data_IF_622627550380
#
_entry.id   IF_622627550380
#
_cell.length_a   1.000
_cell.length_b   1.000
_cell.length_c   1.000
_cell.angle_alpha   90.00
_cell.angle_beta   90.00
_cell.angle_gamma   90.00
#
_symmetry.space_group_name_H-M   'P 1'
#
loop_
_entity.id
_entity.type
_entity.pdbx_description
1 polymer ?
#
# COMPACT_ATOMS: atom_id res chain seq x y z
N UNK A 1 0.62 -7.79 -8.81
CA UNK A 1 0.20 -8.63 -10.41
C UNK A 1 -0.28 -7.13 -10.47
N UNK A 2 0.14 -7.09 -12.00
CA UNK A 2 -0.53 -5.82 -12.93
C UNK A 2 -1.83 -5.23 -12.54
N UNK A 3 -1.73 -3.91 -12.03
CA UNK A 3 -3.65 -3.86 -11.89
C UNK A 3 -4.35 -3.44 -13.79
N UNK A 4 -5.25 -3.94 -14.29
CA UNK A 4 -5.68 -3.68 -15.22
C UNK A 4 -6.27 -2.30 -15.00
N UNK A 5 -5.44 -1.56 -16.56
CA UNK A 5 -6.08 -0.23 -17.10
C UNK A 5 -7.24 -0.49 -17.39
N UNK A 6 -8.11 1.16 -17.13
CA UNK A 6 -9.53 1.32 -17.87
C UNK A 6 -9.31 0.80 -19.09
N UNK A 7 -8.65 1.24 -20.05
CA UNK A 7 -8.40 1.22 -21.41
C UNK A 7 -8.29 -0.91 -21.65
N UNK A 8 -7.91 -1.06 -21.00
CA UNK A 8 -7.23 -2.69 -20.83
C UNK A 8 -8.63 -3.48 -20.41
N UNK A 9 -9.52 -2.99 -19.77
CA UNK A 9 -10.79 -3.49 -19.10
C UNK A 9 -11.89 -3.14 -20.10
N UNK A 10 -12.11 -1.73 -20.69
CA UNK A 10 -13.28 -1.58 -21.86
C UNK A 10 -13.19 -2.79 -22.99
N UNK A 11 -11.27 -2.86 -23.22
CA UNK A 11 -11.13 -3.59 -24.60
C UNK A 11 -11.58 -5.27 -24.55
N UNK A 12 -11.28 -5.80 -23.00
CA UNK A 12 -11.82 -7.05 -22.69
C UNK A 12 -13.49 -6.99 -22.59
N UNK A 13 -13.76 -6.34 -21.80
CA UNK A 13 -15.45 -6.28 -21.99
C UNK A 13 -16.21 -6.25 -22.90
N UNK A 14 -15.26 -5.71 -24.55
CA UNK A 14 -15.70 -5.14 -25.67
C UNK A 14 -15.41 -6.94 -26.49
N UNK A 15 -14.42 -7.59 -25.97
CA UNK A 15 -14.25 -8.57 -26.73
C UNK A 15 -12.72 -7.81 -27.46
N UNK A 16 -12.37 -7.13 -27.92
CA UNK A 16 -11.41 -6.32 -28.53
C UNK A 16 -9.61 -6.72 -27.89
N UNK A 17 -9.70 -6.98 -26.51
CA UNK A 17 -8.24 -7.73 -25.98
C UNK A 17 -8.83 -9.17 -24.76
N UNK A 18 -7.32 -9.76 -24.79
CA UNK A 18 -7.74 -10.93 -23.93
C UNK A 18 -6.68 -10.48 -22.80
N UNK A 19 -7.11 -10.61 -22.03
CA UNK A 19 -6.24 -10.61 -20.28
C UNK A 19 -5.20 -11.46 -20.21
N UNK A 20 -4.23 -10.43 -19.59
CA UNK A 20 -2.81 -11.68 -19.93
C UNK A 20 -2.84 -12.58 -18.72
N UNK A 21 -3.49 -12.40 -17.88
CA UNK A 21 -3.34 -13.62 -16.79
C UNK A 21 -4.60 -14.46 -17.02
N UNK A 22 -5.02 -14.24 -18.19
CA UNK A 22 -6.68 -15.16 -18.52
C UNK A 22 -5.82 -16.99 -18.37
N UNK A 23 -6.12 -17.46 -17.78
CA UNK A 23 -5.87 -18.90 -17.57
C UNK A 23 -6.45 -20.12 -18.79
N UNK A 24 -5.27 -21.00 -19.58
CA UNK A 24 -6.05 -21.73 -20.20
C UNK A 24 -7.46 -22.55 -20.07
N UNK A 25 -8.65 -22.25 -21.01
CA UNK A 25 -9.77 -23.08 -20.62
C UNK A 25 -10.82 -22.21 -19.65
N UNK A 26 -10.12 -20.96 -18.93
CA UNK A 26 -10.65 -19.57 -18.22
C UNK A 26 -11.99 -19.45 -19.20
N UNK A 27 -13.21 -19.64 -19.47
CA UNK A 27 -14.12 -18.55 -19.49
C UNK A 27 -13.92 -17.08 -19.26
N UNK A 28 -14.49 -15.84 -20.19
CA UNK A 28 -14.69 -14.76 -19.46
C UNK A 28 -15.43 -14.59 -18.47
N UNK A 29 -16.38 -15.22 -18.01
CA UNK A 29 -17.19 -15.25 -16.65
C UNK A 29 -16.55 -15.72 -15.14
N UNK A 30 -15.83 -16.78 -15.16
CA UNK A 30 -14.64 -17.22 -14.65
C UNK A 30 -13.73 -16.36 -14.43
N UNK A 31 -12.97 -16.05 -14.92
CA UNK A 31 -12.13 -14.42 -14.72
C UNK A 31 -12.31 -13.88 -14.06
N UNK A 32 -13.78 -12.92 -14.25
CA UNK A 32 -14.69 -11.82 -13.79
C UNK A 32 -14.53 -12.82 -12.20
N UNK A 33 -15.22 -13.49 -12.25
CA UNK A 33 -15.78 -14.19 -10.91
C UNK A 33 -14.24 -14.13 -9.86
N UNK A 34 -13.48 -14.73 -10.44
CA UNK A 34 -12.07 -14.96 -9.81
C UNK A 34 -11.42 -13.75 -9.57
N UNK A 35 -11.86 -12.43 -10.22
CA UNK A 35 -11.19 -11.19 -9.95
C UNK A 35 -12.20 -10.68 -8.72
N UNK A 36 -12.77 -10.36 -8.85
CA UNK A 36 -13.21 -10.04 -7.95
C UNK A 36 -13.73 -10.67 -6.27
N UNK A 37 -13.81 -11.97 -6.25
CA UNK A 37 -13.27 -13.10 -5.27
C UNK A 37 -11.75 -12.50 -4.97
N UNK A 38 -10.97 -12.36 -5.71
CA UNK A 38 -9.53 -11.42 -5.13
C UNK A 38 -9.87 -10.14 -4.78
N UNK A 39 -10.26 -9.29 -5.01
CA UNK A 39 -10.60 -7.88 -4.31
C UNK A 39 -11.29 -7.83 -3.24
N UNK A 40 -12.48 -8.77 -3.38
CA UNK A 40 -13.31 -8.91 -2.03
C UNK A 40 -12.32 -9.43 -0.95
N UNK A 41 -11.42 -10.57 -1.36
CA UNK A 41 -10.58 -11.20 -0.23
C UNK A 41 -9.68 -9.98 0.34
N UNK A 42 -9.36 -8.98 -0.64
CA UNK A 42 -8.48 -7.97 -0.51
C UNK A 42 -8.88 -7.32 0.64
N UNK A 43 -10.17 -6.71 0.31
CA UNK A 43 -11.10 -6.11 0.96
C UNK A 43 -11.36 -6.24 2.42
N UNK A 44 -11.57 -7.57 2.52
CA UNK A 44 -11.93 -8.52 3.69
C UNK A 44 -10.88 -8.21 4.74
N UNK A 45 -9.45 -8.71 4.58
CA UNK A 45 -7.98 -8.53 5.01
C UNK A 45 -7.75 -7.18 5.35
N UNK A 46 -8.02 -5.99 4.39
CA UNK A 46 -7.78 -4.44 5.07
C UNK A 46 -9.09 -4.50 6.24
N UNK A 47 -10.47 -5.09 5.95
CA UNK A 47 -11.13 -4.55 7.57
C UNK A 47 -10.74 -5.26 8.55
N UNK A 48 -10.54 -6.52 8.46
CA UNK A 48 -9.82 -7.34 9.72
C UNK A 48 -8.56 -6.26 9.99
N UNK A 49 -7.66 -6.06 9.41
CA UNK A 49 -6.85 -5.04 9.92
C UNK A 49 -7.19 -3.68 10.54
N UNK A 50 -8.20 -3.33 9.77
CA UNK A 50 -9.04 -1.96 10.75
C UNK A 50 -9.39 -2.53 12.04
N UNK A 51 -10.27 -3.57 12.12
CA UNK A 51 -10.28 -3.40 12.83
C UNK A 51 -9.48 -3.63 14.01
N UNK A 52 -8.52 -4.76 13.78
CA UNK A 52 -7.17 -4.87 14.88
C UNK A 52 -6.91 -3.85 15.52
N UNK A 53 -6.55 -2.86 14.26
CA UNK A 53 -6.02 -1.81 14.73
C UNK A 53 -7.01 -0.92 15.87
N UNK A 54 -7.98 -0.62 15.48
CA UNK A 54 -9.41 0.25 16.17
C UNK A 54 -9.01 -0.70 17.76
N UNK A 55 -9.09 -1.91 17.81
CA UNK A 55 -8.91 -2.56 19.10
C UNK A 55 -7.88 -2.15 20.04
N UNK A 56 -6.95 -2.26 19.10
CA UNK A 56 -5.03 -1.58 19.32
C UNK A 56 -5.19 -0.33 20.39
N UNK A 57 -5.65 0.52 19.35
CA UNK A 57 -6.35 1.57 19.82
C UNK A 57 -7.37 2.42 21.00
N UNK A 58 -8.29 1.22 21.11
CA UNK A 58 -9.01 1.61 22.41
C UNK A 58 -8.69 1.04 23.72
N UNK A 59 -7.40 -0.20 23.60
CA UNK A 59 -6.59 -0.36 24.55
C UNK A 59 -5.78 0.17 24.96
N UNK A 60 -5.15 1.00 23.91
CA UNK A 60 -4.31 2.54 24.45
C UNK A 60 -4.84 3.06 25.14
N UNK A 61 -5.95 3.62 24.53
CA UNK A 61 -7.02 4.82 25.16
C UNK A 61 -7.25 4.78 26.68
N UNK A 62 -7.88 2.82 26.92
CA UNK A 62 -8.55 2.78 28.16
C UNK A 62 -7.28 2.80 29.26
N UNK A 63 -5.64 2.50 28.76
CA UNK A 63 -4.75 2.26 29.23
C UNK A 63 -4.24 3.71 30.26
N UNK A 64 -4.27 4.34 29.10
CA UNK A 64 -4.10 5.90 29.36
C UNK A 64 -4.73 6.98 30.55
N UNK A 65 -6.13 6.47 30.16
CA UNK A 65 -7.64 7.08 31.12
C UNK A 65 -7.38 6.27 32.18
N UNK A 66 -6.81 5.31 32.37
CA UNK A 66 -6.78 4.48 33.99
C UNK A 66 -5.79 4.92 34.61
N UNK A 67 -4.47 5.06 33.83
CA UNK A 67 -3.32 5.35 34.28
C UNK A 67 -3.05 6.85 34.75
N UNK A 68 -3.90 7.89 33.80
CA UNK A 68 -3.74 9.21 34.37
C UNK A 68 -4.21 9.86 35.43
N UNK A 69 -5.47 8.95 35.30
CA UNK A 69 -6.62 9.21 36.66
C UNK A 69 -6.10 8.53 38.07
N UNK A 70 -5.09 7.57 37.79
CA UNK A 70 -4.60 7.24 39.12
C UNK A 70 -3.14 7.45 39.42
N UNK A 71 -2.00 8.27 38.79
CA UNK A 71 -0.77 8.89 39.00
C UNK A 71 -0.77 9.68 38.43
N UNK A 72 -1.54 10.50 37.93
CA UNK A 72 -1.16 12.14 36.94
C UNK A 72 -0.36 11.98 36.53
N UNK A 73 0.47 10.45 35.59
CA UNK A 73 1.37 10.61 34.70
C UNK A 73 0.39 10.05 33.95
N UNK A 74 0.41 11.11 32.33
CA UNK A 74 0.26 11.03 30.97
C UNK A 74 1.17 10.40 30.48
N UNK A 75 1.29 9.22 30.10
CA UNK A 75 2.28 8.57 28.80
C UNK A 75 2.21 9.14 27.30
N UNK A 76 3.62 10.02 27.33
CA UNK A 76 4.25 10.77 26.29
C UNK A 76 3.44 10.15 25.09
N UNK A 77 3.15 10.76 23.81
CA UNK A 77 2.59 10.66 22.75
C UNK A 77 3.51 9.06 22.22
N UNK A 78 4.74 9.65 22.36
CA UNK A 78 5.83 8.18 21.72
C UNK A 78 5.62 7.16 22.12
N UNK A 79 5.19 6.71 23.04
CA UNK A 79 4.98 5.22 23.95
C UNK A 79 3.47 4.95 23.26
N UNK A 80 2.59 5.66 22.99
CA UNK A 80 1.40 5.31 22.26
C UNK A 80 2.03 5.23 20.58
N UNK A 81 2.74 5.70 20.13
CA UNK A 81 3.06 5.90 18.41
C UNK A 81 4.32 4.50 18.51
N UNK A 82 4.88 4.24 19.30
CA UNK A 82 5.87 3.04 19.93
C UNK A 82 4.57 1.58 19.41
N UNK A 83 3.15 1.57 20.16
CA UNK A 83 2.41 0.10 20.30
C UNK A 83 1.69 0.15 18.88
N UNK A 84 1.04 1.34 18.15
CA UNK A 84 0.72 1.29 16.86
C UNK A 84 1.29 1.80 15.69
N UNK A 85 2.35 0.74 15.63
CA UNK A 85 3.21 0.81 13.81
C UNK A 85 2.15 -0.01 12.83
N UNK A 86 2.24 1.18 12.18
CA UNK A 86 1.72 0.58 10.53
C UNK A 86 3.11 0.26 9.93
N UNK A 87 3.87 -1.13 9.65
CA UNK A 87 4.93 -1.30 9.23
C UNK A 87 4.15 -1.77 7.55
N UNK A 88 3.57 -2.40 7.11
CA UNK A 88 2.75 -2.47 6.23
C UNK A 88 2.49 -1.11 5.30
N UNK A 89 1.67 -0.30 5.79
CA UNK A 89 0.92 1.09 5.32
C UNK A 89 3.08 1.57 5.30
N UNK A 90 3.60 1.75 6.11
CA UNK A 90 4.87 2.53 5.97
C UNK A 90 5.63 2.05 4.58
N UNK A 91 5.45 0.97 4.86
CA UNK A 91 6.35 -0.12 3.26
C UNK A 91 5.63 0.70 2.07
N UNK A 92 3.63 0.66 2.28
CA UNK A 92 3.57 0.64 1.24
C UNK A 92 3.77 1.90 0.42
N UNK A 93 3.41 3.30 1.17
CA UNK A 93 4.10 4.72 1.16
C UNK A 93 6.06 4.79 0.87
N UNK A 94 6.26 4.25 1.24
CA UNK A 94 7.44 3.85 0.66
C UNK A 94 7.51 3.56 -0.37
N UNK A 95 7.55 2.58 -1.20
CA UNK A 95 6.94 1.74 -2.21
C UNK A 95 6.64 3.41 -3.37
N UNK A 96 5.02 3.54 -2.45
CA UNK A 96 4.71 4.46 -3.79
C UNK A 96 5.18 5.61 -3.82
N UNK A 97 6.12 6.29 -2.80
CA UNK A 97 7.09 7.36 -3.18
C UNK A 97 8.73 7.19 -4.16
N UNK A 98 9.12 5.79 -3.96
CA UNK A 98 9.83 5.27 -5.07
C UNK A 98 8.95 4.86 -6.68
N UNK A 99 8.29 4.83 -6.29
CA UNK A 99 7.68 5.01 -7.88
C UNK A 99 7.62 6.20 -8.59
N UNK A 100 7.27 7.44 -7.90
CA UNK A 100 6.88 8.67 -7.87
C UNK A 100 8.81 8.88 -8.77
N UNK A 101 9.88 8.56 -7.74
CA UNK A 101 11.12 8.91 -8.26
C UNK A 101 11.52 8.23 -9.62
N UNK A 102 10.96 7.26 -9.92
CA UNK A 102 11.35 6.49 -10.97
C UNK A 102 10.03 6.80 -12.38
N UNK A 103 9.26 7.46 -11.80
CA UNK A 103 8.26 8.57 -12.68
C UNK A 103 9.00 9.89 -13.14
N UNK A 104 10.04 10.14 -12.17
CA UNK A 104 10.55 11.17 -12.61
C UNK A 104 11.89 11.52 -13.57
N UNK A 105 12.18 9.79 -13.07
CA UNK A 105 13.24 9.89 -14.03
C UNK A 105 13.60 9.79 -15.68
N UNK A 106 11.97 9.67 -15.92
CA UNK A 106 11.48 9.80 -17.45
C UNK A 106 11.81 11.20 -17.72
N UNK A 107 11.24 12.32 -17.18
CA UNK A 107 12.07 14.05 -17.32
C UNK A 107 13.30 14.17 -18.45
N UNK A 108 12.61 14.92 -19.59
CA UNK A 108 13.48 15.04 -20.45
C UNK A 108 14.49 15.50 -19.69
N UNK A 109 14.79 16.50 -18.77
CA UNK A 109 15.70 17.27 -18.60
C UNK A 109 16.48 16.67 -17.25
N UNK A 110 15.75 15.33 -16.83
CA UNK A 110 16.73 14.52 -15.95
C UNK A 110 17.74 13.81 -16.45
N UNK A 111 17.25 13.38 -18.22
CA UNK A 111 17.84 12.40 -19.06
C UNK A 111 19.37 13.46 -19.70
N UNK A 112 18.71 14.66 -19.59
CA UNK A 112 20.07 15.49 -20.47
C UNK A 112 20.73 15.69 -19.62
N UNK A 113 20.50 16.39 -18.27
CA UNK A 113 21.57 16.02 -17.22
C UNK A 113 22.51 14.43 -16.58
N UNK A 114 22.22 13.28 -17.23
CA UNK A 114 22.45 12.19 -16.71
C UNK A 114 21.97 12.07 -15.80
N UNK A 115 21.31 12.48 -14.13
CA UNK A 115 20.87 11.95 -13.31
C UNK A 115 19.85 10.86 -13.08
N UNK A 116 19.42 10.05 -13.86
CA UNK A 116 18.76 8.75 -14.19
C UNK A 116 19.43 8.02 -12.90
N UNK A 117 20.62 7.66 -12.74
CA UNK A 117 21.42 7.08 -11.65
C UNK A 117 20.57 7.52 -9.86
N UNK A 118 21.08 9.02 -9.91
CA UNK A 118 20.65 9.07 -8.77
C UNK A 118 19.18 9.42 -8.45
N UNK A 119 18.29 9.22 -9.33
CA UNK A 119 16.58 8.56 -9.69
C UNK A 119 16.99 7.08 -8.53
N UNK A 120 17.46 6.16 -9.35
CA UNK A 120 17.72 4.93 -8.86
C UNK A 120 17.79 4.65 -7.67
N UNK A 121 19.00 5.44 -7.16
CA UNK A 121 19.29 5.23 -6.11
C UNK A 121 19.02 5.91 -4.56
N UNK A 122 17.84 6.70 -4.97
CA UNK A 122 17.07 7.22 -4.36
C UNK A 122 15.54 6.45 -3.94
N UNK A 123 15.14 6.10 -5.17
CA UNK A 123 13.99 4.92 -4.94
C UNK A 123 14.40 4.10 -4.74
N UNK A 124 15.73 3.46 -4.36
CA UNK A 124 16.17 2.24 -3.56
C UNK A 124 15.99 2.13 -2.23
N UNK A 125 16.96 3.72 -1.97
CA UNK A 125 17.09 3.90 -0.91
C UNK A 125 15.24 4.41 0.27
N UNK A 126 14.68 4.89 -0.20
CA UNK A 126 13.23 4.58 -0.21
C UNK A 126 12.21 3.66 0.30
N UNK A 127 13.09 2.23 -0.24
CA UNK A 127 12.18 0.88 -0.39
C UNK A 127 13.06 0.51 0.89
N UNK A 128 14.44 0.76 1.28
CA UNK A 128 15.14 0.25 2.61
C UNK A 128 14.66 1.38 3.83
N UNK A 129 13.68 2.28 3.50
CA UNK A 129 13.09 2.63 4.35
C UNK A 129 13.83 4.26 5.16
N UNK A 130 14.84 4.81 4.45
CA UNK A 130 16.41 5.14 4.90
C UNK A 130 16.92 5.03 6.23
N UNK A 131 17.78 5.73 5.98
CA UNK A 131 18.32 5.90 7.56
C UNK A 131 17.93 6.78 8.37
N UNK A 132 16.52 6.58 8.70
CA UNK A 132 15.51 7.51 9.53
C UNK A 132 15.74 6.57 10.90
#
# INVERSE_FOLDING_TARGET
MKQMTLIEMDGFLKGKCIPSDLKVNETNAEYLVRKFAEAEAKCAALAAEVEAVKSAHQDAVNTIMYTANRTGVLYTEKAIQMSCKTPATDAFLAEVRAQGVEMMREHPSIKLCSLTHICDELAAQLRKGGNQ
#
